data_IF_821600181835
#
_entry.id   IF_821600181835
#
_cell.length_a   1.000
_cell.length_b   1.000
_cell.length_c   1.000
_cell.angle_alpha   90.00
_cell.angle_beta   90.00
_cell.angle_gamma   90.00
#
_symmetry.space_group_name_H-M   'P 1'
#
loop_
_entity.id
_entity.type
_entity.pdbx_description
1 polymer ?
#
# COMPACT_ATOMS: atom_id res chain seq x y z
N UNK A 1 -11.27 20.64 0.83
CA UNK A 1 -10.03 19.56 0.83
C UNK A 1 -10.15 18.80 -0.31
N UNK A 2 -8.98 18.91 -1.22
CA UNK A 2 -8.71 17.62 -1.88
C UNK A 2 -8.35 16.58 -0.94
N UNK A 3 -9.50 15.40 -1.49
CA UNK A 3 -8.93 14.26 -1.32
C UNK A 3 -7.81 13.87 -2.29
N UNK A 4 -6.77 13.72 -1.79
CA UNK A 4 -5.51 13.57 -3.45
C UNK A 4 -5.86 12.29 -3.67
N UNK A 5 -6.50 12.09 -4.57
CA UNK A 5 -6.65 10.70 -4.92
C UNK A 5 -5.78 9.46 -4.35
N UNK A 6 -4.38 9.62 -4.13
CA UNK A 6 -3.52 8.86 -3.55
C UNK A 6 -3.41 8.27 -1.91
N UNK A 7 -4.20 9.04 -1.42
CA UNK A 7 -4.42 8.61 0.18
C UNK A 7 -5.38 7.03 -0.06
N UNK A 8 -6.22 7.20 -1.04
CA UNK A 8 -7.40 5.78 -0.81
C UNK A 8 -7.08 4.54 -0.74
N UNK A 9 -5.26 4.11 -0.48
CA UNK A 9 -4.84 3.16 -0.29
C UNK A 9 -4.89 3.06 1.19
N UNK A 10 -4.77 3.75 1.70
CA UNK A 10 -4.87 3.25 3.43
C UNK A 10 -6.08 2.62 3.66
N UNK A 11 -6.00 1.32 4.49
CA UNK A 11 -6.67 0.80 4.81
C UNK A 11 -7.25 -0.15 3.75
N UNK A 12 -6.51 -0.64 2.70
CA UNK A 12 -6.84 -1.30 1.58
C UNK A 12 -5.81 -2.82 1.51
N UNK A 13 -6.64 -3.56 0.72
CA UNK A 13 -5.99 -4.60 0.73
C UNK A 13 -5.14 -4.64 -0.15
N UNK A 14 -3.42 -5.43 -0.48
CA UNK A 14 -2.72 -5.45 -1.09
C UNK A 14 -1.90 -6.46 -1.96
N UNK A 15 -1.27 -7.31 -3.05
CA UNK A 15 -0.68 -7.76 -2.75
C UNK A 15 0.74 -7.39 -3.07
N UNK A 16 1.75 -7.86 -2.78
CA UNK A 16 3.44 -7.90 -3.03
C UNK A 16 3.72 -8.60 -3.77
N UNK A 17 4.76 -8.67 -4.57
CA UNK A 17 5.54 -9.82 -5.15
C UNK A 17 6.19 -11.08 -4.39
N UNK A 18 6.65 -10.52 -3.89
CA UNK A 18 7.49 -11.18 -2.45
C UNK A 18 6.71 -12.30 -1.17
N UNK A 19 5.21 -11.46 -1.13
CA UNK A 19 4.19 -12.14 -0.04
C UNK A 19 3.16 -12.80 -0.09
N UNK A 20 3.70 -14.04 0.44
CA UNK A 20 2.70 -14.99 0.10
C UNK A 20 0.66 -14.14 0.52
N UNK A 21 0.81 -14.07 1.36
CA UNK A 21 -0.60 -13.05 1.50
C UNK A 21 -0.72 -11.89 1.48
N UNK A 22 -1.83 -11.36 1.02
CA UNK A 22 -2.54 -9.72 1.29
C UNK A 22 -1.78 -9.42 2.32
N UNK A 23 -1.68 -8.38 2.54
CA UNK A 23 -1.57 -6.90 3.47
C UNK A 23 -2.23 -6.25 3.04
N UNK A 24 -2.50 -5.10 4.43
CA UNK A 24 -3.04 -4.17 4.29
C UNK A 24 -2.63 -2.98 4.38
N UNK A 25 -2.71 -1.62 4.29
CA UNK A 25 -1.33 -0.43 3.96
C UNK A 25 -2.38 0.10 5.42
N UNK A 26 -1.19 0.52 6.08
CA UNK A 26 -1.73 1.44 7.43
C UNK A 26 -1.60 2.97 7.52
N UNK A 27 -0.24 3.08 6.71
CA UNK A 27 -0.18 4.76 6.87
C UNK A 27 1.01 4.44 4.95
N UNK A 28 0.49 5.95 5.00
CA UNK A 28 1.70 6.40 3.76
C UNK A 28 2.28 7.71 4.35
N UNK A 29 3.69 7.69 4.53
CA UNK A 29 4.73 8.70 4.79
C UNK A 29 5.59 9.36 3.49
N UNK A 30 4.38 10.35 2.92
CA UNK A 30 5.46 11.42 1.87
C UNK A 30 6.60 11.88 1.72
N UNK A 31 6.64 12.14 3.28
CA UNK A 31 8.21 12.79 3.59
C UNK A 31 9.31 11.77 3.40
N UNK A 32 9.24 10.53 3.49
CA UNK A 32 10.05 9.46 3.86
C UNK A 32 9.81 8.81 2.96
N UNK A 33 8.67 9.02 1.68
CA UNK A 33 9.23 7.99 0.57
C UNK A 33 8.67 6.94 0.73
N UNK A 34 7.51 6.43 1.94
CA UNK A 34 7.75 4.79 2.30
C UNK A 34 5.55 4.69 2.37
N UNK A 35 5.43 3.50 1.89
CA UNK A 35 4.15 3.17 2.59
C UNK A 35 4.33 1.58 3.47
N UNK A 36 3.49 1.77 4.34
CA UNK A 36 3.67 0.42 5.21
C UNK A 36 2.65 -0.37 5.45
N UNK A 37 2.48 -1.74 5.21
CA UNK A 37 1.98 -2.47 4.86
C UNK A 37 1.49 -3.64 6.05
N UNK A 38 0.85 -3.89 6.68
CA UNK A 38 0.68 -4.52 7.59
C UNK A 38 0.08 -6.35 7.25
N UNK A 39 0.49 -7.20 7.70
CA UNK A 39 0.39 -8.35 7.40
C UNK A 39 0.29 -9.61 8.66
N UNK A 40 -0.12 -10.33 8.56
CA UNK A 40 -0.34 -11.65 9.53
C UNK A 40 0.56 -11.72 10.86
N UNK A 41 0.05 -12.17 11.66
CA UNK A 41 0.64 -11.72 12.82
C UNK A 41 1.92 -10.72 13.47
N UNK A 42 1.04 -9.81 12.99
CA UNK A 42 1.42 -7.79 13.25
C UNK A 42 2.63 -7.26 12.90
N UNK A 43 3.20 -8.23 11.75
CA UNK A 43 4.54 -7.80 10.93
C UNK A 43 3.90 -6.91 9.77
N UNK A 44 4.65 -5.64 10.16
CA UNK A 44 4.68 -4.50 9.88
C UNK A 44 5.64 -4.33 8.76
N UNK A 45 5.78 -4.17 7.51
CA UNK A 45 7.02 -4.02 6.50
C UNK A 45 6.61 -2.66 5.71
N UNK A 46 8.22 -1.50 5.52
CA UNK A 46 8.02 -0.59 4.45
C UNK A 46 8.44 -0.51 3.56
N UNK A 47 7.74 -0.29 2.19
CA UNK A 47 7.98 0.00 0.85
C UNK A 47 8.64 0.92 0.11
N UNK A 48 9.30 1.55 -0.33
CA UNK A 48 9.38 2.62 -1.26
C UNK A 48 8.03 3.13 -1.71
N UNK A 49 7.62 4.36 -1.88
CA UNK A 49 6.58 5.16 -2.29
C UNK A 49 6.98 6.46 -2.93
N UNK A 50 6.19 6.46 -4.16
CA UNK A 50 5.32 5.75 -5.10
C UNK A 50 6.18 4.21 -6.03
N UNK A 51 7.21 4.10 -5.99
CA UNK A 51 7.97 3.18 -7.14
C UNK A 51 7.24 2.31 -6.90
N UNK A 52 7.02 1.52 -4.87
CA UNK A 52 6.06 0.13 -5.37
C UNK A 52 5.15 -0.27 -6.31
N UNK A 53 4.06 0.81 -5.85
CA UNK A 53 3.18 0.88 -6.91
C UNK A 53 3.27 1.28 -8.30
N UNK A 54 4.27 1.96 -9.01
CA UNK A 54 4.44 2.27 -10.51
C UNK A 54 4.86 1.06 -11.08
N UNK A 55 5.87 0.61 -10.25
CA UNK A 55 6.13 -0.52 -11.12
C UNK A 55 5.65 -1.80 -10.86
N UNK A 56 4.30 -1.84 -10.29
CA UNK A 56 3.49 -2.77 -10.31
C UNK A 56 3.87 -3.74 -9.35
N UNK A 57 4.92 -3.66 -8.48
CA UNK A 57 5.50 -4.61 -7.26
C UNK A 57 4.23 -4.84 -5.93
N UNK A 58 2.85 -3.75 -6.06
CA UNK A 58 2.44 -3.80 -4.75
C UNK A 58 1.31 -2.98 -5.80
N UNK A 59 0.34 -4.59 -5.67
CA UNK A 59 -0.62 -4.00 -6.56
C UNK A 59 -2.31 -4.11 -5.43
N UNK A 60 -3.23 -2.85 -5.63
CA UNK A 60 -4.35 -2.71 -4.53
C UNK A 60 -5.26 -3.74 -5.02
N UNK A 61 -6.07 -4.54 -4.31
CA UNK A 61 -6.98 -5.43 -4.52
C UNK A 61 -8.15 -4.53 -4.17
N UNK A 62 -8.46 -3.25 -4.43
CA UNK A 62 -9.37 -2.18 -4.29
C UNK A 62 -9.67 -2.59 -6.05
N UNK A 63 -11.26 -2.47 -6.16
CA UNK A 63 -12.00 -2.86 -7.49
C UNK A 63 -12.30 -0.77 -7.52
N UNK A 64 -11.71 -0.27 -7.79
CA UNK A 64 -12.13 1.01 -7.94
C UNK A 64 -13.51 1.19 -8.85
N UNK A 65 -14.25 1.66 -7.43
CA UNK A 65 -15.78 1.63 -7.91
C UNK A 65 -15.39 3.02 -9.03
N UNK A 66 -15.77 2.69 -10.17
CA UNK A 66 -16.14 3.94 -10.89
C UNK A 66 -17.38 5.05 -10.61
#
# INVERSE_FOLDING_TARGET
MAWNDETYLIGERVRVENEKNPGVVTRIDKERGLIYVLYKRMREEAYPYPEVIDQKIMIPLVQKKG
#
